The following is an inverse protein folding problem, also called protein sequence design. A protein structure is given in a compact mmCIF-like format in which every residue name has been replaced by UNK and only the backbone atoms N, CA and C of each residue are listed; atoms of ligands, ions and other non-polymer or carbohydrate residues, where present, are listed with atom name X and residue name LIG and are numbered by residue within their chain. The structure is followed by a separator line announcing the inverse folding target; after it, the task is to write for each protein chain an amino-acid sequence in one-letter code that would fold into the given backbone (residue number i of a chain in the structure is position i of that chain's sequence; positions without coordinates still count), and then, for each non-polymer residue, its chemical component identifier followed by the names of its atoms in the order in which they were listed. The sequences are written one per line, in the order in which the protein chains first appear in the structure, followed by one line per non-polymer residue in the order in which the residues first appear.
data_IF_348291884015
#
_entry.id   IF_348291884015
#
_cell.length_a   1.000
_cell.length_b   1.000
_cell.length_c   1.000
_cell.angle_alpha   90.00
_cell.angle_beta   90.00
_cell.angle_gamma   90.00
#
_symmetry.space_group_name_H-M   'P 1'
#
loop_
_entity.id
_entity.type
_entity.pdbx_description
1 polymer ?
#
# COMPACT_ATOMS: atom_id res chain seq x y z
N UNK A 1 21.70 -12.98 -22.49
CA UNK A 1 20.61 -12.74 -21.24
C UNK A 1 19.71 -11.70 -21.05
N UNK A 2 18.76 -12.30 -20.95
CA UNK A 2 17.34 -11.12 -21.63
C UNK A 2 17.22 -10.89 -19.64
N UNK A 3 17.55 -9.68 -19.47
CA UNK A 3 17.52 -9.01 -18.23
C UNK A 3 15.76 -8.99 -17.58
N UNK A 4 15.78 -9.94 -16.44
CA UNK A 4 14.28 -10.02 -15.63
C UNK A 4 13.88 -8.87 -15.58
N UNK A 5 12.63 -8.42 -15.28
CA UNK A 5 12.35 -6.85 -15.18
C UNK A 5 12.20 -7.05 -13.55
N UNK A 6 11.66 -5.98 -12.73
CA UNK A 6 12.02 -5.66 -11.04
C UNK A 6 10.66 -5.45 -11.05
N UNK A 7 9.78 -5.98 -9.76
CA UNK A 7 8.54 -5.29 -9.01
C UNK A 7 9.13 -4.59 -7.97
N UNK A 8 8.40 -2.83 -8.28
CA UNK A 8 8.43 -1.76 -7.84
C UNK A 8 7.39 -1.69 -6.66
N UNK A 9 7.38 -1.22 -5.31
CA UNK A 9 6.53 -1.26 -4.75
C UNK A 9 6.33 0.18 -4.50
N UNK A 10 5.57 1.22 -4.58
CA UNK A 10 5.64 2.35 -4.69
C UNK A 10 4.43 3.48 -4.06
N UNK A 11 4.75 3.50 -2.93
CA UNK A 11 4.29 4.79 -1.89
C UNK A 11 3.60 5.83 -2.52
N UNK A 12 2.46 6.02 -2.32
CA UNK A 12 1.64 7.06 -2.72
C UNK A 12 1.09 8.06 -1.89
N UNK A 13 0.71 9.44 -1.78
CA UNK A 13 0.70 10.70 -0.93
C UNK A 13 -0.42 9.69 -0.17
N UNK A 14 -0.46 10.70 1.15
CA UNK A 14 -1.51 10.57 2.24
C UNK A 14 -2.05 11.56 2.23
N UNK A 15 -2.84 12.54 1.33
CA UNK A 15 -3.92 13.18 1.72
C UNK A 15 -2.93 14.67 1.51
N UNK A 16 -1.81 14.82 1.24
CA UNK A 16 -0.70 15.40 0.72
C UNK A 16 -0.02 15.73 -0.63
N UNK A 17 -0.58 15.68 -1.68
CA UNK A 17 0.84 15.55 -2.68
C UNK A 17 2.23 15.74 -2.89
N UNK A 18 2.57 16.61 -2.25
CA UNK A 18 3.76 17.25 -1.77
C UNK A 18 4.90 16.05 -0.96
N UNK A 19 3.89 15.11 -0.62
CA UNK A 19 4.70 13.48 0.24
C UNK A 19 4.96 12.62 -0.69
N UNK A 20 4.84 13.00 -2.21
CA UNK A 20 5.51 12.26 -3.27
C UNK A 20 6.98 12.71 -3.04
N UNK A 21 7.93 10.84 -3.39
CA UNK A 21 8.90 11.27 -3.67
C UNK A 21 9.33 11.25 -4.88
N UNK A 22 10.78 12.00 -5.46
CA UNK A 22 11.33 12.03 -6.67
C UNK A 22 11.45 11.12 -6.81
N UNK A 23 12.46 10.12 -6.30
CA UNK A 23 12.20 8.51 -6.61
C UNK A 23 11.16 7.87 -6.88
N UNK A 24 9.90 8.11 -5.99
CA UNK A 24 8.82 7.45 -6.92
C UNK A 24 8.41 7.88 -8.09
N UNK A 25 8.49 9.35 -8.26
CA UNK A 25 7.87 9.54 -9.53
C UNK A 25 8.87 9.02 -10.49
N UNK A 26 10.02 9.26 -10.23
CA UNK A 26 10.74 9.06 -11.37
C UNK A 26 10.55 7.38 -12.00
N UNK A 27 10.86 6.41 -10.80
CA UNK A 27 9.96 5.19 -11.53
C UNK A 27 8.84 4.79 -12.08
N UNK A 28 7.59 5.63 -11.52
CA UNK A 28 6.66 5.35 -12.14
C UNK A 28 6.45 6.06 -13.71
N UNK A 29 7.31 6.80 -14.01
CA UNK A 29 7.85 7.50 -15.58
C UNK A 29 8.64 6.39 -15.96
N UNK A 30 9.05 5.36 -15.54
CA UNK A 30 10.39 4.53 -16.31
C UNK A 30 9.39 3.30 -16.60
N UNK A 31 8.40 2.66 -15.13
CA UNK A 31 7.82 1.06 -15.43
C UNK A 31 7.10 1.24 -16.43
N UNK A 32 6.96 -0.30 -16.98
CA UNK A 32 6.07 -0.60 -18.23
C UNK A 32 4.68 -0.92 -18.05
N UNK A 33 4.98 -0.83 -16.98
CA UNK A 33 2.89 -1.08 -16.60
C UNK A 33 2.92 -0.84 -14.91
N UNK A 34 1.76 -0.04 -14.58
CA UNK A 34 1.77 0.43 -12.97
C UNK A 34 0.68 -0.54 -12.99
N UNK A 35 0.55 -0.92 -12.03
CA UNK A 35 -0.59 -1.69 -11.28
C UNK A 35 -1.01 -0.63 -9.91
N UNK A 36 -2.61 -0.67 -10.10
CA UNK A 36 -3.52 0.33 -9.00
C UNK A 36 -4.88 -0.25 -8.58
N UNK A 37 -5.17 -0.05 -7.42
CA UNK A 37 -6.14 -0.44 -6.88
C UNK A 37 -7.54 0.23 -7.59
N UNK A 38 -7.24 1.66 -7.59
CA UNK A 38 -8.53 1.89 -8.18
C UNK A 38 -7.81 3.09 -9.36
N UNK A 39 -7.94 2.67 -10.90
CA UNK A 39 -7.51 3.28 -11.69
C UNK A 39 -7.93 4.98 -12.01
N UNK A 40 -9.37 4.93 -11.18
CA UNK A 40 -9.18 5.76 -11.39
C UNK A 40 -8.83 7.18 -11.08
N UNK A 41 -8.85 7.33 -8.85
CA UNK A 41 -7.87 7.68 -8.24
C UNK A 41 -6.36 8.27 -8.53
N UNK A 42 -5.62 7.02 -9.29
CA UNK A 42 -4.71 6.93 -9.75
C UNK A 42 -4.55 7.49 -11.13
N UNK A 43 -5.17 7.29 -11.73
CA UNK A 43 -4.93 8.73 -13.18
C UNK A 43 -5.34 9.96 -12.94
N UNK A 44 -5.82 10.54 -11.56
CA UNK A 44 -5.69 11.75 -11.23
C UNK A 44 -4.32 11.68 -10.69
N UNK A 45 -3.69 11.55 -9.96
CA UNK A 45 -2.35 11.36 -9.29
C UNK A 45 -1.37 11.45 -10.19
N UNK A 46 -1.41 10.16 -11.64
CA UNK A 46 0.08 10.27 -12.50
C UNK A 46 -0.29 11.19 -13.32
N UNK A 47 -1.31 12.10 -13.90
CA UNK A 47 -1.62 13.20 -14.28
C UNK A 47 -1.04 14.23 -13.82
N UNK A 48 -1.24 14.82 -11.99
CA UNK A 48 -0.49 15.54 -11.67
C UNK A 48 0.76 15.61 -11.80
N UNK A 49 1.78 14.14 -11.87
CA UNK A 49 2.72 14.34 -11.86
C UNK A 49 3.65 14.11 -12.98
N UNK A 50 2.81 14.88 -14.22
CA UNK A 50 3.29 14.22 -15.88
C UNK A 50 3.71 12.66 -15.74
N UNK A 51 3.20 11.71 -15.49
CA UNK A 51 3.60 10.50 -15.33
C UNK A 51 2.13 9.96 -16.33
N UNK A 52 3.47 9.14 -17.67
CA UNK A 52 2.38 8.47 -18.86
C UNK A 52 2.80 7.27 -19.09
N UNK A 53 1.98 6.31 -17.75
CA UNK A 53 2.34 5.17 -18.01
C UNK A 53 1.12 3.89 -18.73
N UNK A 54 1.44 3.07 -18.67
CA UNK A 54 0.10 2.05 -18.68
C UNK A 54 -0.58 1.63 -17.54
N UNK A 55 -1.52 2.39 -17.25
CA UNK A 55 -2.69 1.86 -15.69
C UNK A 55 -3.08 0.44 -15.70
N UNK A 56 -3.12 -0.57 -14.95
CA UNK A 56 -3.94 -1.86 -15.23
C UNK A 56 -4.58 -1.62 -13.37
N UNK A 57 -5.76 -2.39 -13.83
CA UNK A 57 -6.36 -2.45 -12.31
C UNK A 57 -6.03 -3.55 -11.65
N UNK A 58 -5.56 -3.60 -10.64
CA UNK A 58 -5.22 -4.54 -9.18
C UNK A 58 -5.92 -4.22 -8.41
N UNK A 59 -6.72 -5.51 -7.45
CA UNK A 59 -7.56 -4.91 -6.54
C UNK A 59 -7.68 -6.25 -5.90
N UNK A 60 -8.56 -6.62 -4.80
CA UNK A 60 -8.44 -7.52 -3.97
C UNK A 60 -9.23 -8.96 -4.40
N UNK A 61 -10.54 -8.16 -5.37
CA UNK A 61 -11.29 -9.10 -6.65
C UNK A 61 -10.44 -9.65 -7.46
N UNK A 62 -9.36 -9.10 -8.43
CA UNK A 62 -8.84 -9.81 -9.03
C UNK A 62 -7.59 -10.16 -8.67
N UNK A 63 -6.69 -9.70 -7.63
CA UNK A 63 -5.42 -9.96 -7.24
C UNK A 63 -5.03 -11.52 -7.45
N UNK A 64 -5.95 -12.67 -7.11
CA UNK A 64 -5.71 -14.14 -7.39
C UNK A 64 -5.30 -14.54 -9.45
N UNK A 65 -6.13 -13.78 -9.91
CA UNK A 65 -6.15 -13.97 -11.49
C UNK A 65 -4.82 -13.15 -12.17
N UNK A 66 -4.58 -11.94 -11.51
CA UNK A 66 -3.24 -11.28 -11.88
C UNK A 66 -2.14 -11.04 -11.66
N UNK A 67 -1.35 -12.25 -9.78
CA UNK A 67 -1.05 -12.33 -9.75
C UNK A 67 0.25 -13.04 -10.69
N UNK A 68 0.06 -13.78 -11.54
CA UNK A 68 0.44 -15.27 -12.03
C UNK A 68 0.76 -14.73 -13.33
N UNK A 69 -0.36 -13.60 -14.08
CA UNK A 69 0.10 -13.08 -15.30
C UNK A 69 1.33 -12.14 -14.64
N UNK A 70 1.01 -10.79 -13.62
CA UNK A 70 1.94 -10.06 -13.82
C UNK A 70 3.46 -10.57 -13.62
N UNK A 71 3.57 -11.99 -12.88
CA UNK A 71 4.83 -12.38 -12.72
C UNK A 71 5.20 -12.96 -13.97
N UNK A 72 4.73 -13.34 -14.37
CA UNK A 72 5.33 -13.76 -16.05
C UNK A 72 6.02 -12.92 -17.10
N UNK A 73 4.62 -11.13 -16.69
CA UNK A 73 5.78 -10.38 -17.53
C UNK A 73 6.83 -9.98 -16.79
N UNK A 74 6.83 -10.16 -15.64
CA UNK A 74 7.83 -9.39 -15.02
C UNK A 74 9.26 -10.46 -15.62
N UNK A 75 9.15 -11.76 -15.27
CA UNK A 75 9.98 -13.03 -15.89
C UNK A 75 10.49 -12.55 -17.55
N UNK A 76 9.82 -12.48 -18.18
CA UNK A 76 10.12 -11.50 -19.42
C UNK A 76 10.13 -10.28 -20.06
N UNK A 77 10.61 -9.38 -19.16
CA UNK A 77 11.74 -8.10 -18.74
C UNK A 77 10.94 -7.11 -18.39
N UNK A 78 10.02 -7.13 -18.21
CA UNK A 78 8.82 -6.02 -17.93
C UNK A 78 9.24 -5.02 -16.29
N UNK A 79 9.24 -3.99 -16.13
CA UNK A 79 9.48 -3.25 -14.80
C UNK A 79 8.12 -2.70 -14.55
N UNK A 80 7.29 -3.37 -13.66
CA UNK A 80 6.14 -3.20 -12.96
C UNK A 80 6.43 -2.23 -11.88
N UNK A 81 5.59 -1.57 -11.80
CA UNK A 81 4.64 -0.78 -10.26
C UNK A 81 3.97 -1.06 -9.75
N UNK A 82 3.43 -0.62 -8.61
CA UNK A 82 2.53 -1.30 -7.96
C UNK A 82 2.40 0.15 -6.99
N UNK A 83 1.45 1.02 -7.15
CA UNK A 83 0.73 1.31 -6.42
C UNK A 83 -0.76 1.45 -5.95
N UNK A 84 -1.11 2.20 -4.18
CA UNK A 84 -2.50 1.90 -3.64
C UNK A 84 -2.99 3.26 -3.94
N UNK A 85 -3.79 3.56 -3.39
CA UNK A 85 -4.89 4.60 -3.60
C UNK A 85 -3.85 5.88 -2.58
N UNK A 86 -3.70 5.26 -1.25
CA UNK A 86 -2.77 5.64 -0.12
C UNK A 86 -1.70 5.36 0.32
N UNK A 87 -0.66 5.87 0.80
CA UNK A 87 0.16 5.41 1.30
C UNK A 87 1.23 3.83 0.79
N UNK A 88 1.51 2.94 1.32
CA UNK A 88 2.64 1.94 0.74
C UNK A 88 1.44 1.07 0.71
N UNK A 89 1.56 0.24 -0.23
CA UNK A 89 1.07 -0.80 -1.13
C UNK A 89 1.18 -2.21 -0.40
N UNK A 90 0.15 -3.32 -0.09
CA UNK A 90 0.63 -4.30 0.39
C UNK A 90 0.38 -4.06 1.90
N UNK A 91 0.29 -2.33 3.00
CA UNK A 91 -0.10 -2.58 3.89
C UNK A 91 -1.78 -2.67 4.55
N UNK A 92 -2.55 -3.50 4.26
CA UNK A 92 -4.02 -3.30 4.35
C UNK A 92 -4.43 -3.27 2.76
N UNK A 93 -3.91 -3.26 1.61
CA UNK A 93 -4.43 -2.73 0.39
C UNK A 93 -4.13 -4.34 -0.36
N UNK A 94 -4.55 -4.07 -1.45
CA UNK A 94 -4.01 -6.02 -2.60
C UNK A 94 -2.40 -5.18 -2.87
N UNK A 95 -1.97 -6.04 -2.97
CA UNK A 95 -0.10 -6.53 -3.25
C UNK A 95 0.47 -7.74 -2.60
N UNK A 96 -0.51 -8.25 -1.66
CA UNK A 96 0.79 -9.23 -0.70
C UNK A 96 0.82 -10.47 -1.41
N UNK A 97 -0.29 -11.05 -2.10
CA UNK A 97 -0.21 -12.14 -3.34
C UNK A 97 0.99 -12.29 -3.69
N UNK A 98 0.95 -10.58 -4.89
CA UNK A 98 2.05 -10.50 -5.85
C UNK A 98 3.15 -10.05 -5.32
N UNK A 99 3.48 -9.80 -4.46
CA UNK A 99 4.59 -9.84 -3.93
C UNK A 99 5.14 -10.87 -3.32
N UNK A 100 4.17 -12.14 -2.73
CA UNK A 100 4.82 -12.69 -2.23
C UNK A 100 5.57 -14.04 -3.79
N UNK A 101 4.02 -14.15 -4.76
CA UNK A 101 4.33 -14.74 -6.01
C UNK A 101 5.47 -14.24 -6.44
N UNK A 102 5.78 -12.74 -6.30
CA UNK A 102 7.01 -12.61 -7.09
C UNK A 102 8.35 -12.80 -6.23
N UNK A 103 8.27 -12.78 -5.16
CA UNK A 103 9.29 -13.53 -4.35
C UNK A 103 9.67 -14.85 -4.50
N UNK A 104 8.57 -15.70 -4.63
CA UNK A 104 8.87 -17.14 -4.82
C UNK A 104 9.67 -17.45 -5.53
N UNK A 105 9.38 -16.65 -7.13
CA UNK A 105 10.17 -17.11 -8.27
C UNK A 105 11.36 -16.27 -8.37
N UNK A 106 12.03 -15.43 -6.99
CA UNK A 106 13.54 -15.08 -6.98
C UNK A 106 13.31 -13.47 -7.71
N UNK A 107 12.47 -12.94 -8.23
CA UNK A 107 12.16 -11.52 -8.79
C UNK A 107 12.81 -10.48 -7.69
N UNK A 108 13.35 -9.54 -8.41
CA UNK A 108 13.71 -8.97 -7.52
C UNK A 108 12.17 -7.76 -7.20
N UNK A 109 12.08 -7.80 -6.06
CA UNK A 109 11.60 -6.51 -5.27
C UNK A 109 11.93 -5.37 -4.81
N UNK A 110 11.64 -4.20 -5.28
CA UNK A 110 12.66 -2.90 -4.50
C UNK A 110 10.55 -2.33 -3.66
N UNK A 111 11.00 -2.20 -2.84
CA UNK A 111 9.83 -1.36 -1.87
C UNK A 111 10.54 0.15 -1.72
N UNK A 112 9.92 1.38 -2.23
CA UNK A 112 10.25 2.70 -2.08
C UNK A 112 10.02 3.01 -0.68
N UNK A 113 11.05 3.83 0.14
CA UNK A 113 10.36 4.41 0.98
C UNK A 113 9.52 5.71 0.57
N UNK A 114 8.64 5.89 1.28
CA UNK A 114 7.83 6.94 0.73
C UNK A 114 6.47 7.33 2.27
N UNK A 115 5.69 8.02 1.68
CA UNK A 115 4.37 8.01 2.46
C UNK A 115 3.62 7.02 3.29
N UNK A 116 3.24 7.31 4.66
CA UNK A 116 2.58 6.19 5.31
C UNK A 116 1.94 6.87 6.10
N UNK A 117 0.58 6.22 6.43
CA UNK A 117 -0.41 7.02 7.40
C UNK A 117 0.28 6.38 9.12
N UNK A 118 0.62 5.26 9.26
CA UNK A 118 0.89 4.92 10.51
C UNK A 118 2.19 5.64 11.51
N UNK A 119 3.28 5.63 10.78
CA UNK A 119 4.37 6.12 11.19
C UNK A 119 4.05 7.49 11.69
N UNK A 120 3.66 8.74 10.85
CA UNK A 120 3.17 9.56 11.25
C UNK A 120 2.64 10.06 12.78
N UNK A 121 1.42 8.95 12.59
CA UNK A 121 0.24 8.54 13.95
C UNK A 121 1.39 8.47 15.00
N UNK A 122 1.68 7.26 15.05
CA UNK A 122 2.67 7.07 16.43
C UNK A 122 3.80 7.81 16.82
N UNK A 123 4.39 8.63 15.57
CA UNK A 123 5.20 9.77 16.56
C UNK A 123 4.75 11.04 17.10
N UNK A 124 3.36 11.25 16.59
CA UNK A 124 2.38 12.50 16.76
C UNK A 124 1.58 12.17 17.86
N UNK A 125 1.59 10.99 18.49
CA UNK A 125 0.82 10.85 19.58
C UNK A 125 1.55 10.96 20.84
N UNK A 126 2.58 11.27 20.85
CA UNK A 126 3.14 11.69 22.14
C UNK A 126 3.58 10.01 23.32
N UNK A 127 2.82 8.63 22.44
CA UNK A 127 2.85 7.53 22.90
C UNK A 127 4.52 6.97 22.95
N UNK A 128 5.07 6.00 23.89
CA UNK A 128 6.30 5.22 23.26
C UNK A 128 5.88 4.48 22.26
N UNK A 129 6.99 4.70 21.26
CA UNK A 129 6.91 4.67 19.65
C UNK A 129 8.20 3.49 19.39
N UNK A 130 8.91 3.34 20.44
CA UNK A 130 10.53 2.16 20.09
C UNK A 130 9.77 1.09 20.02
N UNK A 131 8.15 0.09 20.24
CA UNK A 131 7.91 -0.99 19.82
C UNK A 131 6.27 -0.69 19.75
N UNK A 132 5.63 -1.00 18.89
CA UNK A 132 4.34 -0.55 18.83
C UNK A 132 3.81 -1.71 17.65
N UNK A 133 2.46 -2.36 17.94
CA UNK A 133 1.73 -3.27 16.76
C UNK A 133 1.05 -2.18 16.11
N UNK A 134 0.59 -2.76 14.41
CA UNK A 134 -0.01 -2.32 13.68
C UNK A 134 -0.77 -3.67 13.44
N UNK A 135 -2.37 -3.32 13.88
CA UNK A 135 -3.48 -4.37 14.35
C UNK A 135 -4.50 -4.01 13.03
N UNK A 136 -4.27 -3.16 12.14
CA UNK A 136 -4.95 -2.93 10.90
C UNK A 136 -6.07 -2.75 11.44
N UNK A 137 -7.37 -3.05 10.16
CA UNK A 137 -8.65 -2.99 10.42
C UNK A 137 -8.94 -3.39 11.55
N UNK A 138 -9.98 -3.03 12.34
CA UNK A 138 -10.64 -3.97 13.24
C UNK A 138 -12.27 -4.92 12.20
N UNK A 139 -12.77 -6.23 13.08
CA UNK A 139 -13.44 -6.34 11.94
C UNK A 139 -14.91 -5.68 12.09
N UNK A 140 -15.17 -5.23 11.21
CA UNK A 140 -17.06 -4.91 11.49
C UNK A 140 -18.26 -5.22 12.32
N UNK A 141 -18.11 -6.34 12.30
CA UNK A 141 -19.41 -7.34 13.14
C UNK A 141 -18.66 -8.54 13.95
N UNK A 142 -18.52 -9.77 12.80
CA UNK A 142 -17.97 -10.95 13.33
C UNK A 142 -16.48 -10.88 14.19
N UNK A 143 -16.18 -11.62 15.28
CA UNK A 143 -14.86 -11.57 15.81
C UNK A 143 -14.07 -10.19 16.14
N UNK A 144 -14.61 -8.62 15.94
CA UNK A 144 -14.91 -7.98 16.85
C UNK A 144 -14.65 -7.56 18.38
N UNK A 145 -15.46 -8.07 18.88
CA UNK A 145 -15.49 -8.44 20.29
C UNK A 145 -13.95 -9.00 21.06
N UNK A 146 -14.47 -10.39 20.24
CA UNK A 146 -13.21 -11.35 20.47
C UNK A 146 -11.66 -10.33 20.39
N UNK A 147 -11.46 -9.90 19.22
CA UNK A 147 -10.28 -9.20 19.24
C UNK A 147 -9.99 -8.05 20.01
N UNK A 148 -11.15 -7.18 20.49
CA UNK A 148 -11.02 -6.25 21.31
C UNK A 148 -10.33 -7.10 22.33
N UNK A 149 -10.77 -7.48 23.02
CA UNK A 149 -11.02 -8.21 24.62
C UNK A 149 -9.44 -8.99 24.29
N UNK A 150 -8.65 -9.49 23.25
CA UNK A 150 -7.11 -10.30 22.96
C UNK A 150 -6.44 -8.37 23.41
N UNK A 151 -6.87 -7.33 22.60
CA UNK A 151 -6.24 -6.02 22.49
C UNK A 151 -6.32 -5.58 23.94
N UNK A 152 -7.23 -6.07 24.82
CA UNK A 152 -6.82 -4.96 26.19
C UNK A 152 -5.84 -5.70 26.79
N UNK A 153 -4.49 -6.95 26.53
CA UNK A 153 -3.51 -7.41 27.19
C UNK A 153 -2.34 -6.72 26.40
N UNK A 154 -2.39 -6.06 25.38
CA UNK A 154 -1.48 -5.84 24.63
C UNK A 154 -0.84 -4.46 25.62
N UNK A 155 0.90 -4.85 25.71
CA UNK A 155 1.30 -3.43 26.69
C UNK A 155 2.24 -2.43 25.80
N UNK A 156 1.88 -2.82 24.39
CA UNK A 156 2.37 -2.16 23.33
C UNK A 156 1.74 -0.86 22.84
N UNK A 157 2.08 0.24 22.64
CA UNK A 157 1.32 1.21 21.34
C UNK A 157 0.87 0.34 20.01
N UNK A 158 -0.78 0.49 20.13
CA UNK A 158 -1.47 0.08 19.06
C UNK A 158 -1.47 1.06 17.91
N UNK A 159 -1.47 0.93 16.79
CA UNK A 159 -2.20 1.30 15.72
C UNK A 159 -3.24 0.74 14.66
N UNK A 160 -4.47 1.63 15.12
CA UNK A 160 -5.32 0.74 14.56
C UNK A 160 -5.45 1.55 13.31
N UNK A 161 -6.56 0.95 12.00
CA UNK A 161 -7.14 1.54 11.14
C UNK A 161 -8.71 1.85 11.18
N UNK A 162 -9.31 2.62 10.54
CA UNK A 162 -10.68 2.69 10.72
C UNK A 162 -10.67 3.00 8.96
N UNK A 163 -12.57 2.05 8.42
CA UNK A 163 -12.74 1.99 8.07
C UNK A 163 -13.14 3.73 7.17
N UNK A 164 -13.93 3.78 6.34
CA UNK A 164 -14.93 5.35 6.21
C UNK A 164 -15.73 5.46 6.47
N UNK A 165 -16.54 4.34 7.28
CA UNK A 165 -18.10 4.41 7.55
C UNK A 165 -18.09 4.84 9.07
N UNK A 166 -17.09 4.86 9.25
CA UNK A 166 -16.61 5.50 10.42
C UNK A 166 -16.18 7.07 10.67
N UNK A 167 -16.02 7.59 9.62
CA UNK A 167 -15.15 9.07 9.49
C UNK A 167 -15.92 10.04 10.35
N UNK A 168 -17.68 10.03 10.43
CA UNK A 168 -18.41 11.02 10.77
C UNK A 168 -18.28 11.06 12.24
N UNK A 169 -17.61 9.77 12.77
CA UNK A 169 -17.35 9.93 14.14
C UNK A 169 -15.66 10.72 15.25
N UNK A 170 -15.15 10.74 13.60
CA UNK A 170 -13.55 11.36 13.80
C UNK A 170 -13.57 12.65 14.37
N UNK A 171 -14.47 13.49 14.04
CA UNK A 171 -14.93 15.11 14.53
C UNK A 171 -14.83 15.09 15.95
N UNK A 172 -15.24 14.18 16.18
CA UNK A 172 -15.58 14.05 17.91
C UNK A 172 -14.79 13.20 18.92
N UNK A 173 -13.78 12.75 18.50
CA UNK A 173 -12.57 11.76 18.74
C UNK A 173 -11.24 12.58 19.25
N UNK A 174 -10.86 13.79 18.31
CA UNK A 174 -9.82 14.72 18.81
C UNK A 174 -10.49 16.30 19.41
N UNK A 175 -10.82 16.32 20.12
CA UNK A 175 -11.34 17.19 21.68
C UNK A 175 -10.95 16.47 22.87
#
# INVERSE_FOLDING_TARGET
METQGKLYIVPTPVGNLEDMTYRAVKVLKEADLILAEDTRTSSVLLKHYDIHGKLQSHHKFNEHQTASVIKDRILAGLNVALISDAGTPGISDPGFLLVRTCAAEGIEIQTLPGATACIPAVVSSGLPCDRFCFEGFLPVKKGRQTLLTTLTTEPRTMVLSLIHISEPTRRYAIS
#
